data_IF_107901185613
#
_entry.id   IF_107901185613
#
_cell.length_a   1.000
_cell.length_b   1.000
_cell.length_c   1.000
_cell.angle_alpha   90.00
_cell.angle_beta   90.00
_cell.angle_gamma   90.00
#
_symmetry.space_group_name_H-M   'P 1'
#
loop_
_entity.id
_entity.type
_entity.pdbx_description
1 polymer ?
#
# COMPACT_ATOMS: atom_id res chain seq x y z
N UNK A 1 -9.37 -12.50 30.09
CA UNK A 1 -9.04 -11.12 30.00
C UNK A 1 -10.75 -10.73 29.75
N UNK A 2 -11.15 -9.61 30.11
CA UNK A 2 -12.12 -8.90 29.70
C UNK A 2 -12.72 -8.06 28.56
N UNK A 3 -13.86 -8.34 28.04
CA UNK A 3 -13.61 -7.73 26.44
C UNK A 3 -14.38 -6.03 26.97
N UNK A 4 -13.40 -5.05 26.30
CA UNK A 4 -13.61 -3.47 26.49
C UNK A 4 -15.15 -3.15 26.06
N UNK A 5 -15.88 -2.05 27.34
CA UNK A 5 -16.76 -1.75 26.69
C UNK A 5 -17.12 -0.52 26.01
N UNK A 6 -17.46 -0.67 25.30
CA UNK A 6 -17.76 0.71 24.45
C UNK A 6 -18.24 1.83 25.19
N UNK A 7 -17.36 2.81 25.15
CA UNK A 7 -18.30 4.37 25.62
C UNK A 7 -18.46 4.81 24.64
N UNK A 8 -19.54 5.12 24.46
CA UNK A 8 -21.06 6.39 23.74
C UNK A 8 -19.58 7.89 24.20
N UNK A 9 -19.15 7.91 22.66
CA UNK A 9 -18.70 9.51 22.12
C UNK A 9 -20.15 10.05 21.53
N UNK A 10 -20.63 9.87 21.84
CA UNK A 10 -22.30 10.82 20.97
C UNK A 10 -22.08 11.70 21.78
N UNK A 11 -21.26 13.23 20.97
CA UNK A 11 -21.60 14.48 21.14
C UNK A 11 -20.37 15.36 20.74
N UNK A 12 -20.51 15.41 19.69
CA UNK A 12 -19.96 17.15 18.51
C UNK A 12 -21.06 17.16 17.83
N UNK A 13 -21.71 18.56 17.41
CA UNK A 13 -22.25 19.80 17.09
C UNK A 13 -23.42 19.50 16.21
N UNK A 14 -24.08 20.07 16.92
CA UNK A 14 -25.11 20.27 16.03
C UNK A 14 -25.19 21.72 14.89
N UNK A 15 -25.34 21.38 13.92
CA UNK A 15 -25.31 22.11 12.88
C UNK A 15 -26.15 21.56 11.60
N UNK A 16 -27.58 21.72 11.60
CA UNK A 16 -28.87 21.24 10.86
C UNK A 16 -28.26 21.65 9.59
N UNK A 17 -27.58 21.23 8.72
CA UNK A 17 -27.38 21.73 7.35
C UNK A 17 -28.49 20.50 6.91
N UNK A 18 -29.41 20.35 6.24
CA UNK A 18 -30.56 19.44 6.23
C UNK A 18 -29.53 19.24 4.87
N UNK A 19 -29.39 17.77 4.00
CA UNK A 19 -28.94 17.69 2.86
C UNK A 19 -29.57 17.86 1.88
N UNK A 20 -29.56 18.72 0.87
CA UNK A 20 -29.99 19.07 -0.12
C UNK A 20 -31.02 18.07 -1.15
N UNK A 21 -30.65 16.71 -1.11
CA UNK A 21 -31.53 15.81 -1.75
C UNK A 21 -31.59 14.86 -0.84
N UNK A 22 -32.82 14.28 -0.84
CA UNK A 22 -33.60 13.18 -0.53
C UNK A 22 -32.40 11.93 -0.65
N UNK A 23 -31.41 11.31 -0.14
CA UNK A 23 -30.70 10.44 -0.07
C UNK A 23 -31.59 8.79 -0.59
N UNK A 24 -31.70 8.48 -1.91
CA UNK A 24 -32.88 7.39 -1.49
C UNK A 24 -31.43 5.72 -2.14
N UNK A 25 -30.80 6.27 -2.59
CA UNK A 25 -29.29 4.91 -3.06
C UNK A 25 -28.42 5.48 -2.90
N UNK A 26 -27.77 4.23 -2.71
CA UNK A 26 -26.40 4.15 -2.21
C UNK A 26 -25.46 4.95 -3.29
N UNK A 27 -25.65 5.02 -4.73
CA UNK A 27 -25.36 5.43 -5.74
C UNK A 27 -25.06 7.47 -5.41
N UNK A 28 -26.59 8.14 -5.02
CA UNK A 28 -26.63 9.23 -5.00
C UNK A 28 -25.45 9.74 -3.56
N UNK A 29 -25.74 8.56 -2.66
CA UNK A 29 -25.00 9.29 -1.39
C UNK A 29 -23.34 9.09 -2.20
N UNK A 30 -23.12 8.54 -2.76
CA UNK A 30 -21.46 8.13 -2.85
C UNK A 30 -21.11 9.70 -3.82
N UNK A 31 -21.92 9.92 -4.66
CA UNK A 31 -21.71 10.99 -5.33
C UNK A 31 -21.73 12.23 -4.62
N UNK A 32 -22.62 12.54 -3.88
CA UNK A 32 -23.01 13.39 -2.80
C UNK A 32 -21.87 13.84 -2.09
N UNK A 33 -21.48 12.81 -1.24
CA UNK A 33 -20.08 12.62 -0.45
C UNK A 33 -18.66 13.21 -1.43
N UNK A 34 -18.61 12.99 -2.58
CA UNK A 34 -17.64 13.34 -3.69
C UNK A 34 -17.96 14.81 -3.83
N UNK A 35 -19.01 15.29 -3.98
CA UNK A 35 -19.14 16.81 -4.46
C UNK A 35 -18.78 17.59 -2.69
N UNK A 36 -19.28 17.09 -1.89
CA UNK A 36 -18.88 17.79 -0.56
C UNK A 36 -17.09 17.46 -0.27
N UNK A 37 -16.52 16.47 -0.44
CA UNK A 37 -15.26 16.36 -0.25
C UNK A 37 -14.67 17.66 -1.40
N UNK A 38 -15.04 17.53 -2.83
CA UNK A 38 -14.44 18.48 -3.50
C UNK A 38 -14.78 20.14 -3.22
N UNK A 39 -15.63 20.43 -2.79
CA UNK A 39 -16.26 21.85 -2.15
C UNK A 39 -15.31 21.62 -0.59
N UNK A 40 -14.43 21.09 0.03
CA UNK A 40 -13.48 21.68 1.17
C UNK A 40 -14.77 20.92 2.17
N UNK A 41 -16.32 20.02 1.89
CA UNK A 41 -16.59 19.93 3.18
C UNK A 41 -16.83 18.83 3.61
N UNK A 42 -15.58 18.18 4.00
CA UNK A 42 -15.22 16.74 4.17
C UNK A 42 -16.22 16.38 5.48
N UNK A 43 -16.16 17.29 6.38
CA UNK A 43 -16.44 16.61 7.64
C UNK A 43 -18.26 16.88 7.44
N UNK A 44 -18.93 17.40 6.45
CA UNK A 44 -20.45 17.04 6.67
C UNK A 44 -20.44 15.47 5.53
N UNK A 45 -19.58 15.02 4.40
CA UNK A 45 -19.43 14.20 4.07
C UNK A 45 -19.20 12.71 4.94
N UNK A 46 -18.54 13.02 6.02
CA UNK A 46 -18.38 12.06 7.16
C UNK A 46 -19.44 11.92 7.79
N UNK A 47 -20.57 13.11 8.58
CA UNK A 47 -21.87 12.67 8.86
C UNK A 47 -22.80 12.43 7.89
N UNK A 48 -22.58 12.17 7.10
CA UNK A 48 -23.65 11.72 5.82
C UNK A 48 -23.57 10.21 5.32
N UNK A 49 -22.47 9.94 5.42
CA UNK A 49 -21.97 8.77 5.66
C UNK A 49 -22.43 7.69 7.14
N UNK A 50 -22.03 8.33 8.01
CA UNK A 50 -22.65 7.85 9.16
C UNK A 50 -23.65 7.71 9.62
N UNK A 51 -24.90 8.48 8.91
CA UNK A 51 -26.36 8.90 9.27
C UNK A 51 -26.71 7.87 8.10
N UNK A 52 -26.32 7.30 7.24
CA UNK A 52 -26.47 6.35 6.09
C UNK A 52 -26.21 4.85 6.99
N UNK A 53 -25.08 4.84 8.08
CA UNK A 53 -24.73 3.80 7.96
C UNK A 53 -25.53 3.17 9.40
N UNK A 54 -26.02 3.96 9.68
CA UNK A 54 -26.93 3.94 11.30
C UNK A 54 -28.20 3.65 10.58
N UNK A 55 -28.56 3.27 9.66
CA UNK A 55 -29.74 2.90 9.31
C UNK A 55 -29.21 1.04 8.84
N UNK A 56 -29.88 -0.07 9.71
CA UNK A 56 -29.75 -1.50 9.91
C UNK A 56 -29.71 -2.00 8.39
N UNK A 57 -31.01 -1.08 7.10
CA UNK A 57 -31.07 -1.57 6.17
C UNK A 57 -29.80 -0.93 5.18
N UNK A 58 -28.98 -0.40 5.69
CA UNK A 58 -28.03 -0.07 4.47
C UNK A 58 -26.55 0.06 5.07
N UNK A 59 -26.56 -0.58 6.55
CA UNK A 59 -25.23 -0.71 6.99
C UNK A 59 -24.48 -2.24 6.47
N UNK A 60 -25.77 -2.79 5.28
CA UNK A 60 -25.11 -4.25 5.08
C UNK A 60 -24.28 -4.08 3.69
N UNK A 61 -23.69 -2.64 3.47
CA UNK A 61 -22.82 -2.41 2.20
C UNK A 61 -21.26 -2.41 2.50
N UNK A 62 -20.23 -3.60 2.11
CA UNK A 62 -18.76 -2.96 2.05
C UNK A 62 -18.88 -1.89 1.54
N UNK A 63 -19.06 -1.58 0.48
CA UNK A 63 -18.10 -0.10 -0.52
C UNK A 63 -18.83 1.60 0.36
N UNK A 64 -20.09 1.21 0.55
CA UNK A 64 -19.88 2.43 1.81
C UNK A 64 -19.24 2.31 3.12
N UNK A 65 -18.58 1.32 3.71
CA UNK A 65 -17.98 1.35 4.49
C UNK A 65 -16.62 1.69 4.39
N UNK A 66 -16.03 0.84 3.05
CA UNK A 66 -15.05 1.06 2.67
C UNK A 66 -14.64 2.66 2.16
N UNK A 67 -15.22 3.42 1.67
CA UNK A 67 -15.40 4.90 1.47
C UNK A 67 -15.78 5.73 2.55
N UNK A 68 -16.51 5.30 3.70
CA UNK A 68 -16.70 6.10 5.22
C UNK A 68 -14.64 6.16 5.61
N UNK A 69 -14.13 4.86 5.77
CA UNK A 69 -13.00 4.69 6.46
C UNK A 69 -12.26 5.46 5.38
N UNK A 70 -12.21 5.35 4.04
CA UNK A 70 -11.22 6.22 3.38
C UNK A 70 -11.77 7.55 3.78
N UNK A 71 -12.60 8.48 3.87
CA UNK A 71 -12.71 9.78 4.35
C UNK A 71 -12.61 10.10 5.40
N UNK A 72 -12.43 8.86 6.49
CA UNK A 72 -12.08 9.51 7.74
C UNK A 72 -10.91 8.80 8.08
N UNK A 73 -10.20 8.49 7.49
CA UNK A 73 -8.46 8.10 7.27
C UNK A 73 -8.03 9.55 6.52
N UNK A 74 -8.59 10.62 5.68
CA UNK A 74 -8.16 11.59 4.92
C UNK A 74 -8.48 12.95 6.20
N UNK A 75 -9.75 12.65 6.92
CA UNK A 75 -9.66 13.46 7.96
C UNK A 75 -8.64 13.28 9.42
N UNK A 76 -7.88 12.22 9.55
CA UNK A 76 -7.07 12.18 10.24
C UNK A 76 -7.98 11.03 11.50
N UNK A 77 -8.77 11.02 11.43
CA UNK A 77 -9.66 10.03 12.29
C UNK A 77 -9.76 8.02 11.86
N UNK A 78 -8.07 7.87 12.54
CA UNK A 78 -7.39 6.88 12.36
C UNK A 78 -8.46 6.00 12.58
N UNK A 79 -8.91 5.96 14.07
CA UNK A 79 -9.54 4.91 15.23
C UNK A 79 -10.93 4.52 14.63
N UNK A 80 -11.68 5.56 13.65
CA UNK A 80 -12.75 5.46 13.30
C UNK A 80 -12.28 4.91 11.46
N UNK A 81 -11.24 5.04 10.88
CA UNK A 81 -11.42 4.92 9.68
C UNK A 81 -10.85 3.03 9.47
N UNK A 82 -10.07 2.47 11.07
CA UNK A 82 -10.04 1.20 11.39
C UNK A 82 -10.97 0.80 11.43
N UNK A 83 -12.28 1.03 11.95
CA UNK A 83 -13.32 0.60 12.57
C UNK A 83 -14.34 0.33 11.32
N UNK A 84 -14.33 1.22 10.48
CA UNK A 84 -14.86 1.36 8.92
C UNK A 84 -14.56 0.36 8.21
N UNK A 85 -13.25 0.29 7.91
CA UNK A 85 -12.43 -0.84 7.17
C UNK A 85 -12.58 -2.57 7.35
N UNK A 86 -12.82 -1.71 9.17
CA UNK A 86 -12.51 -3.87 9.66
C UNK A 86 -14.59 -4.54 9.51
N UNK A 87 -15.63 -3.21 9.60
CA UNK A 87 -17.10 -3.45 9.10
C UNK A 87 -17.07 -4.22 7.38
N UNK A 88 -16.18 -3.30 6.41
CA UNK A 88 -16.47 -3.68 5.19
C UNK A 88 -15.71 -5.10 4.91
N UNK A 89 -14.63 -5.47 5.84
CA UNK A 89 -13.77 -7.02 6.08
C UNK A 89 -14.49 -7.78 6.62
N UNK A 90 -15.74 -7.46 7.69
CA UNK A 90 -17.14 -8.69 7.73
C UNK A 90 -17.58 -9.00 7.29
N UNK A 91 -18.40 -7.80 6.36
CA UNK A 91 -19.28 -8.12 5.12
C UNK A 91 -18.77 -8.89 3.87
N UNK A 92 -17.37 -8.29 3.71
CA UNK A 92 -16.58 -8.60 2.27
C UNK A 92 -14.64 -8.86 2.76
N UNK A 93 -14.93 -10.77 3.42
CA UNK A 93 -13.19 -10.29 4.03
C UNK A 93 -12.01 -10.53 2.85
N UNK A 94 -12.55 -10.68 1.86
CA UNK A 94 -12.18 -10.67 0.39
C UNK A 94 -11.56 -9.06 -0.10
N UNK A 95 -12.27 -8.05 0.47
CA UNK A 95 -11.74 -6.62 -0.03
C UNK A 95 -10.31 -6.40 0.07
N UNK A 96 -10.28 -6.94 -1.12
CA UNK A 96 -8.30 -6.01 -0.95
C UNK A 96 -7.75 -4.63 -0.89
N UNK A 97 -8.70 -4.09 -1.17
CA UNK A 97 -8.46 -2.27 -1.41
C UNK A 97 -8.94 -1.87 0.51
N UNK A 98 -9.14 -2.92 1.05
CA UNK A 98 -9.67 -2.63 2.58
C UNK A 98 -8.70 -2.88 3.58
N UNK A 99 -8.12 -4.29 3.14
CA UNK A 99 -6.89 -4.63 3.83
C UNK A 99 -5.86 -3.63 3.49
N UNK A 100 -5.16 -3.56 2.16
CA UNK A 100 -4.44 -2.68 2.20
C UNK A 100 -4.62 -0.97 3.04
N UNK A 101 -5.73 -0.38 2.77
CA UNK A 101 -5.78 0.54 3.55
C UNK A 101 -6.05 0.80 4.97
N UNK A 102 -6.04 -0.43 5.54
CA UNK A 102 -6.21 -0.92 7.23
C UNK A 102 -5.23 -1.00 7.35
N UNK A 103 -4.44 -1.70 6.72
CA UNK A 103 -2.94 -1.35 7.32
C UNK A 103 -2.27 -0.31 7.40
N UNK A 104 -2.32 0.60 6.06
CA UNK A 104 -2.08 1.90 5.96
C UNK A 104 -2.00 2.77 7.22
N UNK A 105 -3.51 2.28 7.61
CA UNK A 105 -4.20 3.04 8.88
C UNK A 105 -3.36 2.37 9.88
N UNK A 106 -3.28 1.48 10.25
CA UNK A 106 -2.62 1.10 11.34
C UNK A 106 -1.07 1.73 11.20
N UNK A 107 -0.54 1.40 10.25
CA UNK A 107 0.55 2.04 10.30
C UNK A 107 1.25 3.18 10.35
N UNK A 108 0.03 3.87 10.03
CA UNK A 108 -0.16 5.67 10.41
C UNK A 108 -0.29 5.85 12.00
N UNK A 109 -1.35 5.17 12.30
CA UNK A 109 -1.75 5.00 13.96
C UNK A 109 -0.26 4.11 14.68
N UNK A 110 0.78 4.05 14.42
CA UNK A 110 2.02 3.55 15.16
C UNK A 110 1.68 1.83 15.71
N UNK A 111 0.64 1.45 15.21
CA UNK A 111 0.29 -0.23 14.90
C UNK A 111 1.12 -1.33 13.99
N UNK A 112 2.53 -1.11 13.77
CA UNK A 112 3.17 -1.66 12.73
C UNK A 112 2.84 -3.11 12.54
N UNK A 113 2.42 -4.12 13.84
CA UNK A 113 2.66 -5.14 14.07
C UNK A 113 1.22 -5.59 12.84
N UNK A 114 -0.03 -4.90 13.61
CA UNK A 114 -1.62 -5.25 12.63
C UNK A 114 -1.34 -4.63 11.31
N UNK A 115 -0.35 -3.94 10.97
CA UNK A 115 -0.25 -3.36 9.35
C UNK A 115 0.43 -4.66 8.90
N UNK A 116 1.42 -5.06 9.29
CA UNK A 116 2.10 -6.08 8.58
C UNK A 116 0.86 -7.71 8.57
N UNK A 117 -0.01 -8.33 9.97
CA UNK A 117 -0.93 -8.78 9.75
C UNK A 117 -1.89 -8.42 8.61
N UNK A 118 -2.46 -7.46 8.20
CA UNK A 118 -3.41 -7.17 7.72
C UNK A 118 -3.06 -7.40 5.83
N UNK A 119 -1.86 -6.44 5.84
CA UNK A 119 -0.82 -6.82 4.33
C UNK A 119 -0.50 -7.97 4.15
N UNK A 120 -0.24 -8.75 5.17
CA UNK A 120 0.16 -10.48 5.13
C UNK A 120 -1.22 -10.91 4.84
N UNK A 121 -1.89 -10.87 5.00
CA UNK A 121 -3.58 -11.74 4.95
C UNK A 121 -4.07 -11.51 3.40
N UNK A 122 -3.81 -10.25 2.62
CA UNK A 122 -4.14 -9.98 1.41
C UNK A 122 -3.21 -10.83 0.70
N UNK A 123 -1.85 -10.57 1.40
CA UNK A 123 -0.38 -11.70 0.39
C UNK A 123 -0.96 -13.09 0.56
N UNK A 124 -1.39 -14.16 1.64
CA UNK A 124 -1.47 -15.14 1.88
C UNK A 124 -2.88 -15.76 1.07
N UNK A 125 -3.95 -14.76 0.97
CA UNK A 125 -5.03 -15.00 0.08
C UNK A 125 -4.51 -15.40 -1.70
N UNK A 126 -3.87 -14.12 -1.93
CA UNK A 126 -3.45 -14.49 -3.38
C UNK A 126 -3.36 -16.02 -4.24
N UNK A 127 -2.86 -17.01 -3.31
CA UNK A 127 -2.37 -18.49 -3.19
C UNK A 127 -3.85 -19.38 -3.41
N UNK A 128 -5.36 -18.50 -2.85
CA UNK A 128 -6.22 -19.65 -2.89
C UNK A 128 -7.10 -19.11 -3.62
N UNK A 129 -6.98 -17.80 -4.36
CA UNK A 129 -8.63 -17.65 -5.23
C UNK A 129 -7.97 -17.43 -6.94
N UNK A 130 -8.73 -17.23 -7.20
CA UNK A 130 -8.49 -17.42 -9.18
C UNK A 130 -8.35 -15.39 -9.47
N UNK A 131 -9.39 -14.51 -8.85
CA UNK A 131 -9.41 -13.38 -9.07
C UNK A 131 -9.49 -12.56 -8.19
N UNK A 132 -7.85 -12.03 -8.40
CA UNK A 132 -7.15 -11.37 -7.49
C UNK A 132 -6.82 -9.91 -7.93
N UNK A 133 -6.92 -8.73 -7.32
CA UNK A 133 -6.06 -7.59 -8.43
C UNK A 133 -4.96 -7.78 -7.89
N UNK A 134 -4.08 -8.22 -8.69
CA UNK A 134 -2.46 -8.33 -8.06
C UNK A 134 -1.95 -7.02 -8.32
N UNK A 135 -2.07 -5.95 -8.76
CA UNK A 135 -2.04 -4.71 -8.23
C UNK A 135 -1.33 -4.15 -6.75
N UNK A 136 -2.93 -4.57 -6.09
CA UNK A 136 -3.34 -4.72 -4.46
C UNK A 136 -2.27 -5.59 -3.70
N UNK A 137 -2.07 -6.87 -4.32
CA UNK A 137 -1.13 -7.87 -3.75
C UNK A 137 0.81 -7.20 -3.52
N UNK A 138 0.76 -6.23 -4.98
CA UNK A 138 1.84 -5.84 -5.29
C UNK A 138 2.52 -5.15 -4.41
N UNK A 139 1.21 -4.39 -4.00
CA UNK A 139 1.40 -2.84 -3.04
C UNK A 139 1.79 -3.43 -1.77
N UNK A 140 0.91 -4.27 -1.15
CA UNK A 140 1.31 -4.97 0.33
C UNK A 140 2.40 -5.75 0.47
N UNK A 141 3.08 -6.38 -0.64
CA UNK A 141 3.91 -6.40 -0.45
C UNK A 141 5.31 -5.80 -0.53
N UNK A 142 5.02 -4.40 -1.51
CA UNK A 142 5.91 -3.51 -1.22
C UNK A 142 5.81 -2.71 0.60
N UNK A 143 4.83 -2.52 0.92
CA UNK A 143 4.52 -2.24 2.03
C UNK A 143 5.38 -3.14 3.25
N UNK A 144 5.07 -4.23 3.50
CA UNK A 144 5.84 -5.18 3.98
C UNK A 144 7.21 -5.11 4.29
N UNK A 145 8.10 -5.02 2.49
CA UNK A 145 8.96 -4.87 2.07
C UNK A 145 9.89 -3.92 2.99
N UNK A 146 8.88 -2.55 2.98
CA UNK A 146 9.60 -1.44 3.44
C UNK A 146 9.56 -1.25 5.01
N UNK A 147 8.18 -1.97 6.03
CA UNK A 147 8.18 -2.13 6.85
C UNK A 147 9.06 -2.21 7.66
N UNK A 148 9.19 -3.87 7.36
CA UNK A 148 10.56 -4.93 7.71
C UNK A 148 11.84 -4.74 7.56
N UNK A 149 12.28 -3.90 6.78
CA UNK A 149 13.67 -3.07 6.81
C UNK A 149 13.68 -2.21 7.58
N UNK A 150 12.25 -1.06 7.59
CA UNK A 150 12.64 -0.51 9.14
C UNK A 150 13.14 -0.80 10.57
N UNK A 151 12.25 -2.00 10.86
CA UNK A 151 12.39 -3.34 12.16
C UNK A 151 13.80 -3.71 11.50
N UNK A 152 14.92 -3.64 10.43
CA UNK A 152 16.27 -4.52 10.62
C UNK A 152 15.90 -5.87 10.10
N UNK A 153 14.29 -6.19 10.33
CA UNK A 153 14.03 -7.72 9.52
C UNK A 153 14.54 -8.04 8.09
N UNK A 154 16.00 -7.56 7.96
CA UNK A 154 15.90 -7.44 6.01
C UNK A 154 16.07 -8.92 5.40
N UNK A 155 16.23 -10.11 5.77
CA UNK A 155 15.89 -11.07 5.31
C UNK A 155 13.58 -10.84 5.21
N UNK A 156 13.22 -10.83 5.92
CA UNK A 156 11.89 -10.91 5.92
C UNK A 156 11.28 -9.76 4.42
N UNK A 157 12.26 -8.65 4.55
CA UNK A 157 12.12 -7.67 3.54
C UNK A 157 12.21 -7.96 2.32
N UNK A 158 13.79 -8.15 2.32
CA UNK A 158 14.42 -8.89 0.82
C UNK A 158 13.20 -10.70 0.26
N UNK A 159 12.84 -11.26 1.36
CA UNK A 159 11.67 -12.21 0.78
C UNK A 159 10.21 -11.87 -0.03
N UNK A 160 9.61 -10.66 0.83
CA UNK A 160 8.54 -10.09 0.76
C UNK A 160 8.56 -9.08 -0.78
N UNK A 161 9.80 -8.66 -1.01
CA UNK A 161 10.20 -7.81 -2.05
C UNK A 161 10.45 -8.59 -3.86
N UNK A 162 11.03 -9.80 -3.42
CA UNK A 162 11.24 -10.72 -3.74
C UNK A 162 9.88 -11.57 -4.52
N UNK A 163 8.98 -11.70 -3.72
CA UNK A 163 7.34 -11.91 -3.74
C UNK A 163 7.07 -11.06 -4.94
N UNK A 164 7.16 -9.51 -4.58
CA UNK A 164 6.33 -8.58 -5.28
C UNK A 164 6.89 -8.50 -6.85
N UNK A 165 8.53 -8.92 -6.74
CA UNK A 165 8.84 -8.72 -8.57
C UNK A 165 8.78 -10.20 -9.20
N UNK A 166 8.66 -11.20 -8.38
CA UNK A 166 7.59 -12.38 -8.89
C UNK A 166 6.52 -12.02 -9.66
N UNK A 167 5.57 -11.30 -9.18
CA UNK A 167 4.41 -11.25 -9.30
C UNK A 167 4.26 -10.16 -10.34
N UNK A 168 5.01 -9.27 -10.31
CA UNK A 168 5.46 -7.97 -11.44
C UNK A 168 7.10 -7.26 -11.14
N UNK A 169 7.23 -8.10 -12.50
CA UNK A 169 8.86 -7.87 -12.69
C UNK A 169 9.25 -6.69 -13.10
N UNK A 170 8.38 -5.74 -13.36
CA UNK A 170 8.61 -4.09 -14.07
C UNK A 170 8.38 -3.29 -13.13
N UNK A 171 9.60 -3.10 -11.67
CA UNK A 171 9.17 -2.03 -10.75
C UNK A 171 10.42 -1.87 -10.18
N UNK A 172 10.94 -0.55 -11.20
CA UNK A 172 12.55 0.12 -11.03
C UNK A 172 12.78 0.31 -9.39
N UNK A 173 11.96 1.05 -8.86
CA UNK A 173 11.92 1.34 -7.37
C UNK A 173 12.11 0.47 -6.22
N UNK A 174 10.96 -1.03 -6.68
CA UNK A 174 11.29 -1.67 -6.10
C UNK A 174 12.64 -3.22 -5.71
N UNK A 175 13.20 -3.23 -7.28
CA UNK A 175 14.16 -3.21 -7.57
C UNK A 175 15.19 -2.46 -7.07
N UNK A 176 15.57 -1.45 -6.85
CA UNK A 176 16.26 -0.61 -6.10
C UNK A 176 16.67 -1.35 -4.90
N UNK A 177 15.41 -1.26 -4.23
CA UNK A 177 14.88 -1.27 -2.68
C UNK A 177 15.22 -2.61 -2.31
N UNK A 178 14.99 -3.78 -3.34
CA UNK A 178 15.81 -5.09 -2.79
C UNK A 178 16.99 -5.22 -2.92
N UNK A 179 17.88 -4.46 -4.14
CA UNK A 179 19.27 -4.38 -4.12
C UNK A 179 19.88 -3.82 -2.53
N UNK A 180 19.12 -2.73 -2.56
CA UNK A 180 19.52 -2.31 -1.75
C UNK A 180 19.75 -2.76 0.33
N UNK A 181 18.93 -3.50 0.37
CA UNK A 181 18.58 -4.40 1.90
C UNK A 181 19.80 -5.41 1.44
N UNK A 182 19.68 -5.86 0.62
CA UNK A 182 21.04 -7.07 0.06
C UNK A 182 22.42 -6.12 0.77
N UNK A 183 22.45 -5.14 0.33
CA UNK A 183 23.59 -4.34 0.39
C UNK A 183 23.67 -4.14 1.99
N UNK A 184 22.54 -3.50 3.06
CA UNK A 184 22.51 -3.38 4.63
C UNK A 184 22.94 -4.79 4.89
N UNK A 185 21.90 -5.77 4.76
CA UNK A 185 22.00 -7.28 5.20
C UNK A 185 23.98 -8.21 4.86
N UNK A 186 24.37 -6.65 4.10
CA UNK A 186 25.68 -7.85 3.57
C UNK A 186 25.64 -9.03 3.00
N UNK A 187 24.53 -9.64 2.39
CA UNK A 187 24.20 -10.64 1.62
C UNK A 187 25.14 -10.72 0.15
N UNK A 188 25.63 -11.02 0.16
CA UNK A 188 26.96 -11.18 -1.27
C UNK A 188 26.31 -12.49 -2.32
N UNK A 189 25.92 -12.61 -3.62
CA UNK A 189 26.20 -11.57 -4.54
C UNK A 189 24.86 -10.75 -4.36
N UNK A 190 25.20 -9.33 -4.01
CA UNK A 190 24.32 -7.95 -3.71
C UNK A 190 23.57 -8.39 -5.20
N UNK A 191 23.67 -7.97 -6.32
CA UNK A 191 23.31 -8.73 -7.26
C UNK A 191 22.90 -9.83 -7.78
N UNK A 192 21.32 -10.65 -7.80
CA UNK A 192 21.33 -11.54 -7.85
C UNK A 192 20.43 -11.77 -8.41
N UNK A 193 20.39 -12.54 -9.75
CA UNK A 193 19.59 -12.13 -10.84
C UNK A 193 17.69 -13.29 -10.11
N UNK A 194 16.56 -12.53 -10.50
CA UNK A 194 15.48 -13.20 -10.15
C UNK A 194 14.72 -13.73 -11.48
N UNK A 195 14.01 -14.67 -11.25
CA UNK A 195 12.42 -15.05 -12.28
C UNK A 195 11.88 -13.29 -12.84
N UNK A 196 12.46 -13.67 -14.13
CA UNK A 196 12.20 -12.03 -14.83
C UNK A 196 12.58 -11.04 -14.68
N UNK A 197 13.67 -11.29 -13.46
CA UNK A 197 14.51 -9.71 -13.54
C UNK A 197 16.02 -9.73 -13.67
N UNK A 198 16.80 -9.48 -14.64
CA UNK A 198 17.77 -9.89 -15.03
C UNK A 198 18.69 -9.15 -13.78
N UNK A 199 20.45 -9.19 -13.92
CA UNK A 199 20.80 -8.17 -13.10
C UNK A 199 21.40 -7.31 -13.89
N UNK A 200 20.91 -6.84 -15.24
CA UNK A 200 21.22 -5.61 -16.18
C UNK A 200 19.90 -4.49 -15.62
N UNK A 201 18.89 -5.11 -15.31
CA UNK A 201 17.76 -4.75 -14.73
C UNK A 201 17.92 -3.89 -13.30
N UNK A 202 18.69 -4.85 -12.67
CA UNK A 202 19.15 -4.24 -11.17
C UNK A 202 19.84 -3.15 -11.18
N UNK A 203 20.98 -3.26 -12.62
CA UNK A 203 22.01 -2.34 -12.15
C UNK A 203 21.46 -0.69 -12.45
N UNK A 204 20.70 -1.03 -13.99
CA UNK A 204 19.64 0.28 -14.61
C UNK A 204 18.81 0.93 -13.49
N UNK A 205 18.16 -0.04 -12.53
CA UNK A 205 17.51 0.70 -11.20
C UNK A 205 18.47 1.05 -10.02
N UNK A 206 19.93 0.42 -9.80
CA UNK A 206 20.85 0.68 -9.02
C UNK A 206 21.17 2.57 -9.50
N UNK A 207 21.07 3.31 -8.70
CA UNK A 207 21.94 4.66 -8.59
C UNK A 207 23.36 4.63 -9.03
N UNK A 208 24.28 5.03 -10.08
CA UNK A 208 25.64 5.43 -9.87
C UNK A 208 26.57 5.13 -8.64
N UNK A 209 26.17 5.78 -8.08
CA UNK A 209 26.59 6.07 -6.37
C UNK A 209 26.78 5.04 -5.69
N UNK A 210 25.51 4.36 -5.70
CA UNK A 210 25.13 3.35 -4.78
C UNK A 210 26.20 1.67 -5.48
N UNK A 211 26.34 2.05 -7.07
CA UNK A 211 27.51 1.14 -7.66
C UNK A 211 28.50 1.37 -7.02
N UNK A 212 29.21 2.64 -7.58
CA UNK A 212 30.34 2.86 -6.81
C UNK A 212 30.99 2.08 -5.32
N UNK A 213 29.83 2.57 -4.02
CA UNK A 213 29.96 1.70 -3.41
C UNK A 213 30.57 0.19 -3.12
N UNK A 214 29.68 -0.15 -4.20
CA UNK A 214 30.18 -2.62 -4.25
C UNK A 214 31.02 -2.53 -4.75
N UNK A 215 32.38 -1.40 -5.06
CA UNK A 215 34.03 -1.87 -6.07
C UNK A 215 34.82 -1.10 -4.91
N UNK A 216 35.49 -1.78 -4.57
CA UNK A 216 36.99 -1.82 -4.29
C UNK A 216 37.43 -0.90 -5.22
N UNK A 217 37.45 -1.21 -6.84
CA UNK A 217 38.02 -1.02 -7.76
C UNK A 217 37.55 0.04 -8.21
N UNK A 218 38.29 1.55 -8.25
CA UNK A 218 37.50 2.78 -8.67
C UNK A 218 37.01 2.73 -10.51
N UNK A 219 38.31 2.20 -11.21
CA UNK A 219 38.19 1.92 -12.38
C UNK A 219 36.62 1.14 -13.01
N UNK A 220 36.74 -0.23 -12.33
CA UNK A 220 35.39 -0.99 -12.46
C UNK A 220 34.12 -0.74 -12.14
N UNK A 221 34.12 0.24 -11.39
CA UNK A 221 33.35 1.22 -10.94
C UNK A 221 33.11 2.45 -11.92
N UNK A 222 33.80 2.81 -12.39
CA UNK A 222 33.66 3.98 -13.23
C UNK A 222 33.31 3.50 -14.37
N UNK A 223 33.60 1.98 -14.87
CA UNK A 223 32.79 1.76 -16.49
C UNK A 223 31.60 1.31 -16.21
N UNK A 224 31.15 0.53 -15.08
CA UNK A 224 30.04 0.08 -15.25
C UNK A 224 29.05 1.41 -14.71
N UNK A 225 29.51 2.45 -14.35
CA UNK A 225 28.41 3.92 -14.04
C UNK A 225 28.57 4.49 -15.63
N UNK A 226 29.88 4.38 -16.21
CA UNK A 226 29.83 5.36 -18.06
C UNK A 226 28.91 4.05 -18.52
N UNK A 227 28.68 2.91 -18.73
CA UNK A 227 27.61 2.35 -19.41
C UNK A 227 26.16 2.44 -18.98
N UNK A 228 26.00 2.23 -18.21
CA UNK A 228 24.72 2.73 -17.65
C UNK A 228 24.23 4.20 -18.06
N UNK A 229 25.11 5.00 -17.97
CA UNK A 229 24.66 6.49 -18.34
C UNK A 229 24.52 6.33 -19.86
N UNK A 230 25.40 5.69 -20.68
CA UNK A 230 25.04 5.40 -21.94
C UNK A 230 24.09 5.00 -22.56
N UNK A 231 23.55 3.91 -21.81
CA UNK A 231 21.89 3.02 -22.27
C UNK A 231 21.10 4.08 -21.78
N UNK A 232 21.14 4.88 -20.56
CA UNK A 232 20.19 5.95 -20.27
C UNK A 232 19.61 6.91 -21.64
N UNK A 233 21.29 7.17 -21.53
CA UNK A 233 21.00 7.70 -22.92
C UNK A 233 20.89 7.57 -24.34
N UNK A 234 21.04 7.02 -24.58
CA UNK A 234 20.77 6.41 -26.18
C UNK A 234 20.58 4.77 -25.77
N UNK A 235 19.26 4.40 -26.01
CA UNK A 235 18.73 3.70 -25.73
C UNK A 235 18.62 2.06 -26.61
N UNK A 236 19.11 2.94 -27.98
CA UNK A 236 19.19 2.03 -29.16
C UNK A 236 20.31 1.60 -29.19
N UNK A 237 21.33 2.19 -28.58
CA UNK A 237 23.08 2.00 -29.04
C UNK A 237 23.33 1.05 -28.31
N UNK A 238 22.69 0.65 -27.65
CA UNK A 238 23.45 -0.55 -26.20
C UNK A 238 22.66 -1.75 -26.95
N UNK A 239 22.74 -2.19 -27.88
CA UNK A 239 22.84 -3.53 -28.52
C UNK A 239 24.03 -4.35 -28.12
N UNK A 240 24.23 -4.78 -27.49
CA UNK A 240 25.35 -5.47 -27.24
C UNK A 240 24.89 -6.71 -27.63
N UNK A 241 25.78 -7.54 -28.55
CA UNK A 241 25.38 -9.17 -29.16
C UNK A 241 25.66 -9.84 -27.37
N UNK A 242 24.93 -11.10 -27.90
CA UNK A 242 24.57 -12.19 -26.28
C UNK A 242 26.04 -13.27 -26.04
#
# INVERSE_FOLDING_TARGET
MQPFHLMNHTKLLSNNAKPPVAISDMRSLIETCETLQGSGHADQAAQLYGNWLADEQHASSPVVWFNYGALLQSLGNLTGAMAAYEQCLQLKPGFAQALVNLGLTCEKAGLTDAALQYWGQLASQYFHTVDHDLNMVVMALNHIGRVQENLKHYQLAENALTHSLRLMPKQPHVIQHWVHIRQKACRWPVYQALEHVSTHDMLMATSPLAMLALHDDSITACELVTCQAICACMPWACCCPR
#
